data_IF_604938251048
#
_entry.id   IF_604938251048
#
_cell.length_a   1.000
_cell.length_b   1.000
_cell.length_c   1.000
_cell.angle_alpha   90.00
_cell.angle_beta   90.00
_cell.angle_gamma   90.00
#
_symmetry.space_group_name_H-M   'P 1'
#
loop_
_entity.id
_entity.type
_entity.pdbx_description
1 polymer ?
#
# COMPACT_ATOMS: atom_id res chain seq x y z
N UNK A 1 -18.40 3.00 -13.83
CA UNK A 1 -17.38 3.95 -13.49
C UNK A 1 -16.32 3.79 -13.59
N UNK A 2 -15.79 5.47 -14.35
CA UNK A 2 -14.69 5.37 -15.03
C UNK A 2 -13.82 6.03 -13.77
N UNK A 3 -12.35 5.78 -13.03
CA UNK A 3 -11.47 6.41 -12.46
C UNK A 3 -11.17 7.44 -13.47
N UNK A 4 -11.21 8.68 -13.30
CA UNK A 4 -10.67 9.69 -13.90
C UNK A 4 -9.60 10.68 -13.50
N UNK A 5 -9.26 10.17 -11.98
CA UNK A 5 -7.94 10.67 -11.52
C UNK A 5 -6.60 9.97 -11.84
N UNK A 6 -5.79 10.38 -12.44
CA UNK A 6 -4.40 10.22 -12.17
C UNK A 6 -4.05 9.66 -10.92
N UNK A 7 -3.79 8.33 -10.71
CA UNK A 7 -3.38 7.72 -9.48
C UNK A 7 -2.19 8.61 -9.02
N UNK A 8 -1.95 9.00 -8.33
CA UNK A 8 -0.41 9.19 -7.57
C UNK A 8 0.05 8.25 -7.19
N UNK A 9 1.48 7.56 -8.08
CA UNK A 9 1.90 5.78 -7.70
C UNK A 9 1.94 5.45 -6.15
N UNK A 10 2.44 6.53 -5.42
CA UNK A 10 2.55 6.27 -3.87
C UNK A 10 1.31 7.44 -3.79
N UNK A 11 1.06 6.37 -2.75
CA UNK A 11 -0.05 7.67 -1.38
C UNK A 11 0.99 8.41 -0.69
N UNK A 12 0.27 9.56 0.04
CA UNK A 12 0.82 10.61 0.46
C UNK A 12 1.40 9.96 2.04
N UNK A 13 2.84 10.36 2.04
CA UNK A 13 3.78 9.89 2.89
C UNK A 13 4.19 10.40 4.06
N UNK A 14 4.39 10.48 4.88
CA UNK A 14 5.13 11.21 5.82
C UNK A 14 5.94 10.47 6.71
N UNK A 15 7.33 11.18 7.09
CA UNK A 15 8.42 10.45 7.95
C UNK A 15 8.15 11.18 9.33
N UNK A 16 8.34 10.52 10.38
CA UNK A 16 8.61 10.61 11.45
C UNK A 16 10.18 10.34 11.75
N UNK A 17 11.26 10.55 12.40
CA UNK A 17 12.18 10.46 12.74
C UNK A 17 12.96 11.10 14.09
N UNK A 18 12.84 10.19 14.84
CA UNK A 18 13.12 9.96 16.45
C UNK A 18 12.28 11.60 17.10
N UNK A 19 10.81 10.95 16.69
CA UNK A 19 9.92 11.72 17.27
C UNK A 19 9.61 13.28 16.63
N UNK A 20 10.15 13.16 15.43
CA UNK A 20 10.37 14.70 14.50
C UNK A 20 9.77 14.43 13.39
N UNK A 21 8.51 15.03 12.76
CA UNK A 21 8.00 14.79 11.32
C UNK A 21 9.05 15.69 10.36
N UNK A 22 9.79 14.98 9.92
CA UNK A 22 10.40 15.57 8.53
C UNK A 22 9.83 16.40 7.30
N UNK A 23 10.45 17.11 7.00
CA UNK A 23 9.87 18.39 6.15
C UNK A 23 8.77 19.14 6.83
N UNK A 24 8.66 19.49 8.47
CA UNK A 24 7.80 19.63 9.14
C UNK A 24 6.66 19.76 8.58
N UNK A 25 5.92 18.88 8.05
CA UNK A 25 4.76 18.54 7.68
C UNK A 25 3.68 17.47 8.21
N UNK A 26 3.01 17.78 9.08
CA UNK A 26 2.18 16.81 10.04
C UNK A 26 0.61 16.46 8.76
N UNK A 27 -0.01 15.07 9.18
CA UNK A 27 -0.61 15.03 8.28
C UNK A 27 -1.57 15.53 8.59
N UNK A 28 -2.40 16.26 9.64
CA UNK A 28 -3.43 16.92 10.02
C UNK A 28 -3.35 18.05 8.89
N UNK A 29 -2.15 18.86 8.33
CA UNK A 29 -2.13 19.86 7.99
C UNK A 29 -2.87 20.26 6.67
N UNK A 30 -2.87 18.83 5.97
CA UNK A 30 -3.00 18.53 5.01
C UNK A 30 -4.69 19.02 4.83
N UNK A 31 -5.29 18.90 6.38
CA UNK A 31 -7.13 18.68 6.00
C UNK A 31 -7.50 19.99 6.86
N UNK A 32 -7.16 20.53 7.33
CA UNK A 32 -7.45 22.17 7.91
C UNK A 32 -7.04 23.08 6.81
N UNK A 33 -7.70 22.72 5.37
CA UNK A 33 -7.82 23.62 4.89
C UNK A 33 -8.76 24.00 3.76
N UNK A 34 -9.55 22.78 4.02
CA UNK A 34 -10.66 22.72 3.31
C UNK A 34 -12.16 22.87 4.96
N UNK A 35 -12.57 24.05 4.81
CA UNK A 35 -13.86 24.15 5.12
C UNK A 35 -14.48 23.60 6.59
N UNK A 36 -13.60 24.07 8.01
CA UNK A 36 -14.11 23.62 9.30
C UNK A 36 -14.66 22.08 9.61
N UNK A 37 -14.83 21.04 8.66
CA UNK A 37 -15.16 19.82 9.02
C UNK A 37 -13.98 19.06 9.28
N UNK A 38 -14.30 19.47 10.70
CA UNK A 38 -13.18 18.39 11.77
C UNK A 38 -13.68 17.13 11.63
N UNK A 39 -14.01 16.78 10.46
CA UNK A 39 -15.11 15.11 10.17
C UNK A 39 -13.83 14.79 8.57
N UNK A 40 -13.04 14.92 8.17
CA UNK A 40 -12.83 14.63 6.86
C UNK A 40 -11.55 14.42 6.82
N UNK A 41 -10.99 14.09 8.25
CA UNK A 41 -9.21 13.02 8.51
C UNK A 41 -9.64 11.36 8.64
N UNK A 42 -10.93 11.12 8.34
CA UNK A 42 -11.06 9.18 8.29
C UNK A 42 -10.16 8.84 7.88
N UNK A 43 -9.68 7.64 9.04
CA UNK A 43 -8.69 6.81 8.46
C UNK A 43 -9.62 5.40 7.63
N UNK A 44 -8.57 4.11 7.33
CA UNK A 44 -7.35 3.77 8.37
C UNK A 44 -6.40 4.72 8.21
N UNK A 45 -5.56 4.95 9.33
CA UNK A 45 -4.58 5.18 9.17
C UNK A 45 -3.35 4.72 9.86
N UNK A 46 -2.35 4.21 8.98
CA UNK A 46 -0.61 3.28 9.10
C UNK A 46 0.53 4.44 9.50
N UNK A 47 0.33 3.63 10.72
CA UNK A 47 2.06 4.15 11.65
C UNK A 47 2.69 3.09 11.03
N UNK A 48 3.84 2.81 10.16
CA UNK A 48 4.69 2.00 9.68
C UNK A 48 6.23 2.30 10.61
N UNK A 49 7.11 1.25 11.68
CA UNK A 49 7.95 1.32 11.38
C UNK A 49 9.22 0.97 10.81
N UNK A 50 9.87 1.67 10.13
CA UNK A 50 10.26 1.67 8.95
C UNK A 50 11.54 0.34 8.43
N UNK A 51 12.11 0.09 9.83
CA UNK A 51 12.60 -1.24 9.77
C UNK A 51 12.13 -2.52 10.28
N UNK A 52 10.76 -2.93 10.46
CA UNK A 52 10.22 -3.80 10.76
C UNK A 52 9.69 -4.63 9.11
N UNK A 53 9.83 -5.29 8.99
CA UNK A 53 9.15 -6.38 7.87
C UNK A 53 7.76 -7.21 8.75
N UNK A 54 7.00 -7.60 7.13
CA UNK A 54 5.68 -9.00 7.71
C UNK A 54 4.85 -8.25 8.68
N UNK A 55 4.42 -6.77 8.50
CA UNK A 55 2.94 -6.69 9.07
C UNK A 55 3.14 -5.89 10.96
N UNK A 56 4.15 -6.59 11.97
CA UNK A 56 3.99 -6.54 13.24
C UNK A 56 4.46 -5.17 13.36
N UNK A 57 5.23 -4.05 12.77
CA UNK A 57 5.59 -3.30 12.85
C UNK A 57 4.44 -2.16 12.53
N UNK A 58 3.37 -2.65 12.01
CA UNK A 58 2.17 -1.03 12.03
C UNK A 58 1.20 -1.11 12.59
N UNK A 59 0.97 -0.13 13.97
CA UNK A 59 0.13 0.33 13.89
C UNK A 59 -0.63 1.16 13.45
N UNK A 60 -1.85 1.00 13.45
CA UNK A 60 -3.26 1.39 12.94
C UNK A 60 -4.32 2.47 14.09
N UNK A 61 -4.55 3.47 13.40
CA UNK A 61 -5.74 4.49 14.16
C UNK A 61 -7.03 4.94 13.27
N UNK A 62 -7.72 5.23 13.87
CA UNK A 62 -8.61 5.98 12.92
C UNK A 62 -8.63 7.70 12.51
N UNK A 63 -7.83 8.49 13.33
CA UNK A 63 -7.85 9.82 12.60
C UNK A 63 -6.05 10.10 12.46
N UNK A 64 -6.06 11.26 12.25
CA UNK A 64 -4.79 11.92 12.24
C UNK A 64 -4.00 12.34 13.50
N UNK A 65 -4.75 12.86 14.51
CA UNK A 65 -4.76 13.20 15.85
C UNK A 65 -4.29 12.18 16.34
N UNK A 66 -5.11 10.71 16.28
CA UNK A 66 -4.32 9.72 17.03
C UNK A 66 -3.06 9.62 16.87
N UNK A 67 -2.17 9.78 15.50
CA UNK A 67 -1.16 9.17 15.55
C UNK A 67 0.26 9.97 16.46
N UNK A 68 0.24 10.87 16.92
CA UNK A 68 0.90 10.81 18.00
C UNK A 68 0.84 10.11 18.74
N UNK A 69 0.15 9.74 19.62
CA UNK A 69 0.14 8.85 20.63
C UNK A 69 0.47 7.26 20.68
N UNK A 70 0.93 7.62 18.98
CA UNK A 70 1.50 5.50 18.63
C UNK A 70 3.69 6.54 18.53
N UNK A 71 3.73 6.81 18.37
CA UNK A 71 4.32 7.46 17.65
C UNK A 71 5.72 7.35 19.23
N UNK A 72 6.87 6.32 19.35
CA UNK A 72 7.80 6.11 19.86
C UNK A 72 8.96 7.16 19.26
N UNK A 73 9.65 8.56 20.41
CA UNK A 73 10.50 9.12 19.82
C UNK A 73 11.98 8.48 19.39
N UNK A 74 11.87 7.04 20.03
CA UNK A 74 13.03 5.99 19.94
C UNK A 74 13.13 5.36 18.39
N UNK A 75 12.37 5.50 17.84
CA UNK A 75 11.68 4.85 16.82
C UNK A 75 11.35 5.61 15.91
N UNK A 76 11.84 5.34 14.23
CA UNK A 76 11.31 5.82 13.17
C UNK A 76 9.99 5.35 12.42
N UNK A 77 10.08 5.97 11.78
CA UNK A 77 8.44 5.63 11.16
C UNK A 77 7.84 6.24 10.27
N UNK A 78 6.98 5.59 9.39
CA UNK A 78 6.55 6.09 7.92
C UNK A 78 5.32 6.18 8.48
N UNK A 79 4.39 7.03 8.04
CA UNK A 79 2.97 7.06 8.12
C UNK A 79 2.44 7.62 7.15
N UNK A 80 1.27 6.95 6.64
CA UNK A 80 0.53 7.06 5.72
C UNK A 80 -1.12 6.77 5.60
N UNK A 81 -2.01 7.20 4.65
CA UNK A 81 -3.46 6.81 4.98
C UNK A 81 -3.54 6.32 3.93
N UNK A 82 -4.84 4.92 4.51
CA UNK A 82 -4.88 3.97 3.72
C UNK A 82 -5.55 4.70 2.47
N UNK A 83 -5.73 3.53 1.11
CA UNK A 83 -6.78 3.70 -0.02
C UNK A 83 -7.75 3.90 0.58
N UNK A 84 -8.47 4.76 0.30
CA UNK A 84 -10.12 4.89 0.84
C UNK A 84 -10.96 3.30 0.18
N UNK A 85 -10.92 3.23 -1.50
CA UNK A 85 -11.63 2.42 -2.16
C UNK A 85 -10.78 1.22 -2.71
N UNK A 86 -9.87 0.58 -2.06
CA UNK A 86 -8.82 -0.53 -2.07
C UNK A 86 -9.63 -1.18 -3.46
N UNK A 87 -8.80 -2.11 -4.05
CA UNK A 87 -9.58 -3.08 -4.77
C UNK A 87 -9.54 -4.44 -3.96
N UNK A 88 -11.25 -4.94 -4.59
CA UNK A 88 -11.33 -6.58 -3.37
C UNK A 88 -11.55 -7.40 -3.97
N UNK A 89 -11.16 -8.26 -3.60
CA UNK A 89 -11.91 -9.95 -4.07
C UNK A 89 -13.07 -10.18 -4.19
N UNK A 90 -13.46 -11.04 -5.29
CA UNK A 90 -14.70 -11.33 -4.93
C UNK A 90 -15.73 -11.43 -3.45
N UNK A 91 -15.00 -12.09 -2.56
CA UNK A 91 -15.53 -12.27 -1.47
C UNK A 91 -15.30 -10.94 -0.47
N UNK A 92 -15.35 -9.44 -1.16
CA UNK A 92 -15.09 -8.10 -0.31
C UNK A 92 -13.91 -7.81 -0.01
N UNK A 93 -12.81 -9.09 0.43
CA UNK A 93 -11.81 -8.72 1.08
C UNK A 93 -10.54 -8.07 0.27
N UNK A 94 -9.75 -7.20 1.60
CA UNK A 94 -8.99 -6.36 0.73
C UNK A 94 -7.37 -7.44 0.24
N UNK A 95 -6.82 -6.96 -0.51
CA UNK A 95 -5.55 -7.89 -0.77
C UNK A 95 -4.80 -6.72 -1.44
N UNK A 96 -3.45 -7.31 -1.37
CA UNK A 96 -1.79 -6.19 -1.75
C UNK A 96 -1.17 -7.44 -2.99
N UNK A 97 -0.66 -6.97 -3.62
CA UNK A 97 0.50 -7.57 -4.80
C UNK A 97 1.53 -8.00 -4.71
N UNK A 98 2.17 -9.27 -4.82
CA UNK A 98 3.41 -8.79 -4.32
C UNK A 98 4.23 -9.37 -5.82
N UNK A 99 4.54 -8.11 -6.45
CA UNK A 99 4.96 -8.19 -7.65
C UNK A 99 6.71 -8.43 -8.12
N UNK A 100 6.94 -8.75 -8.92
CA UNK A 100 8.58 -8.84 -8.72
C UNK A 100 9.14 -8.44 -10.06
N UNK A 101 10.51 -7.46 -9.60
CA UNK A 101 11.23 -7.18 -10.86
C UNK A 101 12.64 -7.33 -10.58
N UNK A 102 13.32 -8.02 -11.76
CA UNK A 102 14.89 -8.05 -11.80
C UNK A 102 15.45 -6.65 -12.62
N UNK A 103 16.19 -5.93 -11.85
CA UNK A 103 17.16 -4.51 -12.48
C UNK A 103 18.57 -5.08 -12.88
N UNK A 104 18.83 -5.31 -13.65
CA UNK A 104 19.76 -6.17 -13.93
C UNK A 104 20.82 -4.78 -14.57
N UNK A 105 21.86 -4.88 -13.94
CA UNK A 105 23.43 -4.07 -15.08
C UNK A 105 23.70 -4.72 -16.07
N UNK A 106 24.67 -4.16 -17.13
CA UNK A 106 25.26 -5.03 -18.27
C UNK A 106 26.07 -5.33 -17.63
N UNK A 107 27.34 -5.81 -18.79
CA UNK A 107 29.07 -6.12 -18.64
C UNK A 107 29.68 -4.19 -18.64
N UNK A 108 28.89 -3.95 -18.90
CA UNK A 108 29.27 -2.34 -19.19
C UNK A 108 29.23 -1.52 -18.07
N UNK A 109 28.76 -1.61 -16.95
CA UNK A 109 28.40 -1.19 -15.82
C UNK A 109 27.59 -0.35 -16.21
N UNK A 110 26.99 0.33 -16.94
CA UNK A 110 26.24 1.62 -17.21
C UNK A 110 24.83 1.42 -17.82
N UNK A 111 24.63 0.56 -18.23
CA UNK A 111 23.77 0.15 -19.43
C UNK A 111 22.72 -0.98 -18.14
N UNK A 112 21.35 -0.66 -18.22
CA UNK A 112 20.19 -1.27 -16.98
C UNK A 112 19.14 -1.49 -18.16
N UNK A 113 18.95 -2.65 -17.79
CA UNK A 113 17.78 -3.66 -18.37
C UNK A 113 16.08 -4.09 -17.19
N UNK A 114 15.22 -3.82 -16.95
CA UNK A 114 14.16 -3.85 -15.84
C UNK A 114 13.53 -5.41 -16.74
N UNK A 115 13.63 -6.11 -16.20
CA UNK A 115 12.46 -7.14 -16.18
C UNK A 115 10.95 -6.99 -15.53
N UNK A 116 10.34 -7.33 -15.66
CA UNK A 116 8.96 -7.67 -14.41
C UNK A 116 8.10 -9.01 -14.66
N UNK A 117 8.04 -9.34 -13.60
CA UNK A 117 7.63 -11.03 -14.34
C UNK A 117 6.22 -10.70 -14.31
N UNK A 118 5.00 -11.59 -15.12
CA UNK A 118 4.11 -11.94 -15.33
C UNK A 118 3.28 -12.61 -14.53
N UNK A 119 4.04 -13.40 -13.40
CA UNK A 119 3.27 -13.98 -11.94
C UNK A 119 3.25 -12.86 -11.18
N UNK A 120 2.47 -13.33 -10.10
CA UNK A 120 1.97 -12.34 -8.86
C UNK A 120 1.89 -13.73 -7.77
N UNK A 121 2.45 -12.93 -6.67
CA UNK A 121 1.11 -13.28 -5.20
C UNK A 121 0.18 -12.09 -4.34
N UNK A 122 -0.65 -13.24 -4.48
CA UNK A 122 -1.99 -12.24 -3.86
C UNK A 122 -2.07 -12.41 -2.68
N UNK A 123 -2.03 -11.33 -1.76
CA UNK A 123 -2.43 -11.79 0.00
C UNK A 123 -3.49 -10.86 0.36
N UNK A 124 -4.17 -12.28 0.45
CA UNK A 124 -5.60 -11.42 1.11
C UNK A 124 -5.73 -11.04 2.41
N UNK A 125 -6.68 -10.24 2.68
CA UNK A 125 -7.11 -10.02 4.37
C UNK A 125 -7.80 -11.54 4.59
N UNK A 126 -7.55 -11.70 6.10
CA UNK A 126 -8.70 -13.18 6.44
C UNK A 126 -10.04 -12.45 6.56
N UNK A 127 -10.46 -11.38 6.80
CA UNK A 127 -11.88 -10.42 6.88
C UNK A 127 -12.14 -9.73 5.44
N UNK A 128 -13.73 -9.60 5.78
CA UNK A 128 -13.90 -8.83 4.60
C UNK A 128 -13.58 -7.17 4.64
N UNK A 129 -13.60 -6.39 4.04
CA UNK A 129 -13.14 -5.33 4.19
C UNK A 129 -14.14 -4.20 4.50
N UNK A 130 -13.67 -3.50 5.45
CA UNK A 130 -14.48 -2.56 6.28
C UNK A 130 -13.80 -1.33 6.56
N UNK A 131 -13.91 0.22 6.00
CA UNK A 131 -13.07 1.14 6.41
C UNK A 131 -13.06 0.70 8.02
N UNK A 132 -14.28 0.81 8.45
CA UNK A 132 -14.56 1.13 9.86
C UNK A 132 -14.10 0.29 10.93
N UNK A 133 -13.21 -1.29 10.35
CA UNK A 133 -12.74 -1.98 11.38
C UNK A 133 -11.38 -1.36 11.26
N UNK A 134 -10.66 -1.75 12.11
CA UNK A 134 -9.21 -1.41 12.39
C UNK A 134 -8.45 -2.67 13.04
N UNK A 135 -9.08 -3.79 12.75
CA UNK A 135 -8.27 -4.98 12.86
C UNK A 135 -7.38 -5.39 12.08
N UNK A 136 -6.50 -6.15 12.71
CA UNK A 136 -4.89 -6.31 12.51
C UNK A 136 -5.72 -7.58 10.82
N UNK A 137 -6.38 -8.11 11.31
CA UNK A 137 -7.06 -9.44 10.18
C UNK A 137 -8.02 -8.50 9.08
N UNK A 138 -8.28 -7.57 9.24
CA UNK A 138 -9.03 -6.75 8.31
C UNK A 138 -8.02 -5.83 7.24
N UNK A 139 -7.15 -5.25 8.20
CA UNK A 139 -6.13 -4.09 7.80
C UNK A 139 -4.95 -4.69 7.12
N UNK A 140 -4.49 -5.71 7.62
CA UNK A 140 -3.00 -5.91 7.28
C UNK A 140 -2.70 -7.01 6.64
N UNK A 141 -2.51 -7.52 5.63
CA UNK A 141 -2.31 -8.59 4.42
C UNK A 141 -1.05 -9.16 4.51
N UNK A 142 -0.30 -9.99 4.70
CA UNK A 142 1.00 -10.34 4.80
C UNK A 142 1.21 -11.92 4.36
N UNK A 143 0.25 -12.44 4.93
CA UNK A 143 0.17 -14.20 4.03
C UNK A 143 0.23 -14.29 2.36
N UNK A 144 1.02 -14.74 1.61
CA UNK A 144 0.68 -15.32 0.12
C UNK A 144 -0.38 -16.27 0.40
N UNK A 145 -1.07 -15.86 -0.34
CA UNK A 145 -2.72 -16.59 -0.42
C UNK A 145 -2.49 -17.34 -1.82
N UNK A 146 -2.22 -16.54 -2.87
CA UNK A 146 -3.04 -17.42 -4.04
C UNK A 146 -1.59 -17.18 -5.04
N UNK A 147 -1.15 -17.62 -6.07
CA UNK A 147 -0.22 -17.27 -7.31
C UNK A 147 -1.25 -16.81 -8.17
N UNK A 148 -1.12 -16.28 -8.92
CA UNK A 148 -1.44 -15.33 -10.13
C UNK A 148 -0.71 -15.59 -11.40
N UNK A 149 -0.63 -16.87 -11.90
CA UNK A 149 0.38 -16.69 -13.36
C UNK A 149 -0.87 -15.79 -14.54
N UNK A 150 0.30 -15.44 -15.61
CA UNK A 150 -0.42 -15.02 -16.76
C UNK A 150 -1.34 -16.06 -17.42
N UNK A 151 -1.39 -17.54 -17.24
CA UNK A 151 -1.96 -18.35 -18.55
C UNK A 151 -2.90 -19.37 -17.56
N UNK A 152 -2.90 -19.34 -15.77
CA UNK A 152 -4.27 -19.92 -15.54
C UNK A 152 -5.29 -19.27 -15.62
N UNK A 153 -6.31 -19.08 -16.03
CA UNK A 153 -7.50 -19.31 -15.76
C UNK A 153 -7.61 -19.15 -14.71
N UNK A 154 -8.25 -18.44 -13.44
CA UNK A 154 -9.04 -18.62 -12.29
C UNK A 154 -9.25 -20.09 -12.21
N UNK A 155 -8.31 -20.54 -10.66
CA UNK A 155 -8.33 -22.06 -11.00
C UNK A 155 -9.85 -22.09 -9.97
N UNK A 156 -11.07 -22.41 -10.58
CA UNK A 156 -12.12 -22.42 -10.43
C UNK A 156 -12.14 -23.38 -9.00
N UNK A 157 -11.49 -24.18 -8.14
CA UNK A 157 -10.82 -24.71 -7.13
C UNK A 157 -10.18 -23.95 -6.26
N UNK A 158 -9.98 -22.65 -6.62
CA UNK A 158 -9.10 -21.28 -5.68
C UNK A 158 -10.55 -20.97 -4.85
N UNK A 159 -10.42 -20.88 -3.69
CA UNK A 159 -11.52 -20.33 -3.12
C UNK A 159 -11.18 -18.27 -3.09
N UNK A 160 -9.91 -17.67 -3.80
CA UNK A 160 -10.23 -16.83 -3.51
C UNK A 160 -10.06 -16.35 -5.55
N UNK A 161 -10.86 -15.42 -5.61
CA UNK A 161 -11.25 -15.33 -7.01
C UNK A 161 -11.15 -13.40 -7.06
N UNK A 162 -9.71 -13.20 -7.93
CA UNK A 162 -9.56 -12.05 -8.34
C UNK A 162 -9.33 -11.94 -9.79
N UNK A 163 -10.30 -10.91 -10.08
CA UNK A 163 -10.16 -10.64 -11.57
C UNK A 163 -9.19 -9.13 -12.27
N UNK A 164 -8.45 -8.62 -10.96
CA UNK A 164 -7.62 -7.22 -11.09
C UNK A 164 -6.64 -7.52 -11.77
N UNK A 165 -5.84 -8.49 -12.15
CA UNK A 165 -4.71 -8.87 -12.38
C UNK A 165 -4.19 -8.34 -13.77
N UNK A 166 -5.60 -8.18 -14.98
CA UNK A 166 -5.05 -7.60 -16.03
C UNK A 166 -5.51 -5.99 -15.74
N UNK A 167 -5.80 -5.61 -15.16
CA UNK A 167 -5.56 -3.84 -14.28
C UNK A 167 -4.33 -3.38 -13.32
N UNK A 168 -4.01 -4.70 -13.01
CA UNK A 168 -2.92 -4.05 -11.92
C UNK A 168 -1.63 -3.73 -12.49
N UNK A 169 -1.33 -4.84 -13.13
CA UNK A 169 0.35 -5.27 -13.89
C UNK A 169 0.81 -3.99 -14.75
N UNK A 170 -0.34 -3.70 -15.65
CA UNK A 170 0.29 -2.59 -16.51
C UNK A 170 0.78 -1.59 -15.22
N UNK A 171 -0.56 -1.10 -14.29
CA UNK A 171 -0.12 -0.16 -13.56
C UNK A 171 1.17 -0.13 -12.52
N UNK A 172 1.27 -1.46 -11.70
CA UNK A 172 3.17 -2.20 -11.21
C UNK A 172 3.79 -2.08 -11.72
N UNK A 173 3.88 -2.15 -13.57
CA UNK A 173 4.75 -2.23 -14.05
C UNK A 173 4.96 -0.22 -14.26
N UNK A 174 4.39 0.33 -14.67
CA UNK A 174 4.78 1.75 -14.66
C UNK A 174 5.14 2.18 -13.62
N UNK A 175 4.66 1.75 -12.15
CA UNK A 175 5.02 2.61 -10.83
C UNK A 175 6.69 1.79 -10.93
N UNK A 176 6.96 0.58 -11.18
CA UNK A 176 8.31 0.10 -10.86
C UNK A 176 9.32 1.00 -11.97
N UNK A 177 8.79 1.15 -13.23
CA UNK A 177 9.51 2.12 -14.34
C UNK A 177 9.77 3.40 -13.79
N UNK A 178 8.79 4.17 -13.44
CA UNK A 178 8.91 5.54 -12.88
C UNK A 178 9.69 5.53 -11.45
N UNK A 179 9.82 4.93 -10.59
CA UNK A 179 10.77 4.65 -9.44
C UNK A 179 12.58 4.35 -9.97
N UNK A 180 12.17 3.53 -10.70
CA UNK A 180 13.87 3.37 -11.39
C UNK A 180 14.45 4.29 -12.32
N UNK A 181 12.80 5.31 -12.99
CA UNK A 181 13.85 6.61 -13.51
C UNK A 181 14.03 7.65 -12.94
N UNK A 182 13.66 7.91 -11.43
CA UNK A 182 13.55 8.70 -10.67
C UNK A 182 14.58 8.80 -9.21
N UNK A 183 15.31 7.33 -9.30
CA UNK A 183 16.33 7.01 -8.00
C UNK A 183 17.32 7.78 -8.72
#
# INVERSE_FOLDING_TARGET
MQFTGKPSIMPPTFVVQNGIWQDGIHPRSLFNNQNNDLEHCDGPWFVKEWDKNGGRGVLRCRTSSEIDSLIDPSTNYVVQNHIANPLLTRQGQKCHIKFYSLLQCAEDGVSWSLHTCKDCFLCVASNPWDPNDLDYDTQITTKRCVRLTKDEAIDPQNPIQWDGWPVAYPQCRRGVIHAVQTA
#
